data_IF_302228638037
#
_entry.id   IF_302228638037
#
_cell.length_a   1.000
_cell.length_b   1.000
_cell.length_c   1.000
_cell.angle_alpha   90.00
_cell.angle_beta   90.00
_cell.angle_gamma   90.00
#
_symmetry.space_group_name_H-M   'P 1'
#
loop_
_entity.id
_entity.type
_entity.pdbx_description
1 polymer ?
#
# COMPACT_ATOMS: atom_id res chain seq x y z
N UNK A 1 40.65 31.74 34.54
CA UNK A 1 40.03 31.02 33.22
C UNK A 1 39.83 29.88 33.28
N UNK A 2 38.53 28.81 33.02
CA UNK A 2 38.29 27.64 32.92
C UNK A 2 37.99 26.70 31.72
N UNK A 3 38.78 25.43 31.09
CA UNK A 3 38.90 25.34 29.61
C UNK A 3 37.79 24.09 29.67
N UNK A 4 36.45 24.59 29.78
CA UNK A 4 35.77 23.53 29.85
C UNK A 4 34.35 23.93 28.97
N UNK A 5 34.18 24.85 27.83
CA UNK A 5 33.48 25.31 26.87
C UNK A 5 33.31 24.56 25.87
N UNK A 6 34.81 23.71 25.49
CA UNK A 6 35.43 23.75 24.10
C UNK A 6 34.43 21.96 23.66
N UNK A 7 34.55 21.34 24.71
CA UNK A 7 34.79 19.99 24.78
C UNK A 7 33.00 19.05 24.99
N UNK A 8 32.08 20.11 25.88
CA UNK A 8 30.50 19.75 25.74
C UNK A 8 30.47 20.57 24.88
N UNK A 9 30.53 21.72 23.65
CA UNK A 9 30.18 21.47 22.29
C UNK A 9 30.40 20.21 21.25
N UNK A 10 31.70 19.80 21.13
CA UNK A 10 32.06 19.00 20.41
C UNK A 10 31.25 17.76 20.99
N UNK A 11 30.88 17.33 22.31
CA UNK A 11 30.05 16.26 22.40
C UNK A 11 28.36 16.69 22.01
N UNK A 12 27.60 17.42 22.05
CA UNK A 12 26.45 18.11 21.67
C UNK A 12 26.81 17.59 20.02
N UNK A 13 27.55 18.57 19.45
CA UNK A 13 28.05 18.50 17.93
C UNK A 13 28.34 17.11 17.12
N UNK A 14 28.65 16.20 18.33
CA UNK A 14 28.72 14.77 17.31
C UNK A 14 27.77 13.94 17.80
N UNK A 15 26.88 14.28 19.03
CA UNK A 15 25.12 13.46 19.05
C UNK A 15 24.51 14.11 18.11
N UNK A 16 24.77 15.46 17.06
CA UNK A 16 24.06 16.33 16.36
C UNK A 16 25.00 14.90 15.03
N UNK A 17 25.80 14.86 14.65
CA UNK A 17 26.00 14.50 13.28
C UNK A 17 26.20 13.07 13.65
N UNK A 18 25.79 11.79 14.48
CA UNK A 18 25.26 10.76 14.63
C UNK A 18 24.08 10.67 14.19
N UNK A 19 23.28 11.95 14.09
CA UNK A 19 21.63 11.50 14.31
C UNK A 19 21.92 12.05 12.27
N UNK A 20 22.46 12.15 11.77
CA UNK A 20 22.67 12.30 10.24
C UNK A 20 23.04 11.39 9.02
N UNK A 21 24.32 10.31 9.87
CA UNK A 21 24.60 9.47 9.00
C UNK A 21 24.11 7.78 9.37
N UNK A 22 23.25 7.62 8.90
CA UNK A 22 22.63 6.33 8.80
C UNK A 22 22.01 6.50 7.48
N UNK A 23 22.02 5.24 6.46
CA UNK A 23 21.52 5.48 5.12
C UNK A 23 20.02 5.19 5.87
N UNK A 24 19.21 5.61 4.98
CA UNK A 24 17.78 5.61 5.16
C UNK A 24 17.12 4.20 4.67
N UNK A 25 17.52 3.29 5.29
CA UNK A 25 17.17 2.11 4.36
C UNK A 25 16.60 1.40 5.50
N UNK A 26 15.12 2.02 5.74
CA UNK A 26 13.39 1.48 5.96
C UNK A 26 13.29 0.15 4.88
N UNK A 27 14.48 -1.14 5.63
CA UNK A 27 13.92 -1.93 4.46
C UNK A 27 12.66 -2.64 5.07
N UNK A 28 11.50 -2.15 3.76
CA UNK A 28 10.32 -2.95 3.97
C UNK A 28 10.35 -4.03 3.38
N UNK A 29 10.13 -5.40 3.74
CA UNK A 29 9.38 -6.64 3.02
C UNK A 29 8.46 -6.16 2.50
N UNK A 30 8.48 -6.77 0.93
CA UNK A 30 6.81 -6.43 0.30
C UNK A 30 6.89 -7.92 -0.62
N UNK A 31 5.96 -8.24 -0.56
CA UNK A 31 5.42 -9.78 -1.09
C UNK A 31 4.46 -9.09 -2.20
N UNK A 32 4.29 -9.77 -3.12
CA UNK A 32 3.49 -10.01 -4.26
C UNK A 32 2.86 -11.51 -4.57
N UNK A 33 1.81 -12.25 -4.15
CA UNK A 33 1.72 -13.74 -4.58
C UNK A 33 0.23 -13.57 -5.36
N UNK A 34 0.86 -14.09 -6.94
CA UNK A 34 -0.50 -14.04 -7.74
C UNK A 34 -0.57 -15.92 -7.98
N UNK A 35 -1.97 -16.57 -7.47
CA UNK A 35 -2.46 -17.74 -8.58
C UNK A 35 -3.41 -17.19 -9.51
N UNK A 36 -2.53 -18.20 -10.52
CA UNK A 36 -3.69 -17.66 -11.70
C UNK A 36 -4.49 -19.30 -12.41
N UNK A 37 -5.64 -19.46 -12.67
CA UNK A 37 -6.18 -20.41 -13.05
C UNK A 37 -6.48 -20.42 -14.64
N UNK A 38 -6.72 -21.01 -15.60
CA UNK A 38 -6.99 -21.03 -16.89
C UNK A 38 -7.84 -22.21 -17.20
N UNK A 39 -9.13 -22.27 -17.71
CA UNK A 39 -9.48 -23.75 -18.51
C UNK A 39 -10.13 -23.09 -19.64
N UNK A 40 -10.87 -23.73 -20.22
CA UNK A 40 -11.25 -23.93 -22.24
C UNK A 40 -12.15 -22.51 -21.93
N UNK A 41 -12.71 -21.94 -20.98
CA UNK A 41 -13.67 -21.17 -20.98
C UNK A 41 -13.68 -20.15 -19.56
N UNK A 42 -13.18 -20.36 -18.75
CA UNK A 42 -12.93 -19.85 -17.33
C UNK A 42 -11.48 -19.26 -16.76
N UNK A 43 -11.47 -18.13 -16.94
CA UNK A 43 -9.92 -17.67 -15.75
C UNK A 43 -10.42 -17.29 -14.77
N UNK A 44 -9.72 -17.43 -13.61
CA UNK A 44 -9.77 -16.94 -12.04
C UNK A 44 -8.14 -16.91 -11.87
N UNK A 45 -8.09 -15.23 -10.96
CA UNK A 45 -6.42 -14.48 -10.55
C UNK A 45 -7.13 -14.59 -9.25
N UNK A 46 -6.59 -14.93 -8.57
CA UNK A 46 -5.86 -14.33 -6.76
C UNK A 46 -4.98 -13.52 -6.72
N UNK A 47 -5.04 -12.55 -6.45
CA UNK A 47 -3.20 -11.57 -5.64
C UNK A 47 -3.59 -11.82 -4.35
N UNK A 48 -2.57 -11.75 -3.08
CA UNK A 48 -2.03 -11.61 -2.11
C UNK A 48 -0.81 -10.07 -2.17
N UNK A 49 -0.77 -9.69 -1.54
CA UNK A 49 0.26 -8.19 -1.40
C UNK A 49 0.25 -8.30 -0.03
N UNK A 50 1.48 -8.26 0.49
CA UNK A 50 1.91 -8.28 1.83
C UNK A 50 2.69 -7.03 1.76
N UNK A 51 3.09 -5.95 2.70
CA UNK A 51 3.65 -5.21 3.45
C UNK A 51 3.95 -5.24 4.93
N UNK A 52 5.47 -5.67 5.41
CA UNK A 52 6.01 -5.46 6.56
C UNK A 52 5.59 -4.64 7.09
N UNK A 53 5.49 -4.25 8.58
CA UNK A 53 5.33 -3.41 9.01
C UNK A 53 6.82 -2.65 9.63
N UNK A 54 7.21 -1.26 9.89
CA UNK A 54 8.35 -0.32 9.58
C UNK A 54 8.69 0.79 10.21
N UNK A 55 10.15 1.08 10.29
CA UNK A 55 9.63 2.46 11.20
C UNK A 55 9.72 3.66 9.91
N UNK A 56 9.20 4.34 10.08
CA UNK A 56 8.95 5.72 8.95
C UNK A 56 10.46 6.33 10.17
N UNK A 57 10.98 6.90 9.36
CA UNK A 57 12.36 7.98 9.57
C UNK A 57 11.85 8.62 8.74
N UNK A 58 11.16 9.40 8.34
CA UNK A 58 10.65 10.72 7.67
C UNK A 58 9.85 11.78 8.85
N UNK A 59 9.89 11.26 9.93
CA UNK A 59 9.26 11.81 10.95
C UNK A 59 10.53 11.78 12.21
N UNK A 60 10.56 12.45 13.37
CA UNK A 60 11.41 12.56 14.11
C UNK A 60 11.40 11.61 15.18
N UNK A 61 9.83 11.02 15.40
CA UNK A 61 8.78 10.32 16.23
C UNK A 61 9.48 8.83 15.93
N UNK A 62 10.28 8.54 15.02
CA UNK A 62 10.24 7.39 14.12
C UNK A 62 9.05 6.14 14.14
N UNK A 63 7.95 6.79 14.03
CA UNK A 63 6.57 6.09 14.62
C UNK A 63 6.67 4.52 12.99
N UNK A 64 5.86 3.47 13.96
CA UNK A 64 6.15 2.26 13.52
C UNK A 64 4.75 1.98 13.06
N UNK A 65 5.16 2.01 11.41
CA UNK A 65 4.06 1.58 10.44
C UNK A 65 3.57 -0.06 10.83
N UNK A 66 2.49 -0.18 10.74
CA UNK A 66 2.11 -1.61 10.90
C UNK A 66 1.81 -2.25 9.41
N UNK A 67 1.97 -3.72 9.59
CA UNK A 67 1.89 -4.28 8.10
C UNK A 67 0.45 -4.46 7.50
N UNK A 68 0.46 -4.68 6.36
CA UNK A 68 -0.20 -4.77 5.86
C UNK A 68 -0.80 -5.47 4.95
N UNK A 69 -1.79 -6.81 4.72
CA UNK A 69 -2.24 -7.34 3.62
C UNK A 69 -3.57 -6.92 2.81
N UNK A 70 -3.62 -7.21 1.52
CA UNK A 70 -4.47 -7.37 0.21
C UNK A 70 -4.91 -8.54 -0.24
N UNK A 71 -6.28 -8.62 -0.31
CA UNK A 71 -6.16 -10.05 -1.17
C UNK A 71 -7.35 -9.21 -2.66
N UNK A 72 -6.76 -9.54 -3.69
CA UNK A 72 -7.75 -8.99 -4.92
C UNK A 72 -7.65 -10.49 -5.69
N UNK A 73 -9.41 -10.65 -6.07
CA UNK A 73 -9.80 -11.35 -6.67
C UNK A 73 -10.49 -11.55 -7.82
N UNK A 74 -10.21 -11.97 -9.18
CA UNK A 74 -11.08 -11.89 -10.08
C UNK A 74 -11.20 -13.19 -11.01
N UNK A 75 -12.67 -13.17 -11.24
CA UNK A 75 -12.66 -14.64 -12.58
C UNK A 75 -13.16 -13.89 -13.70
N UNK A 76 -13.32 -14.83 -14.46
CA UNK A 76 -14.11 -14.51 -16.14
C UNK A 76 -14.76 -15.79 -16.89
N UNK A 77 -15.87 -15.77 -17.48
CA UNK A 77 -16.52 -17.08 -18.30
C UNK A 77 -16.40 -16.16 -19.69
N UNK A 78 -16.17 -17.11 -20.84
CA UNK A 78 -16.18 -17.06 -21.71
C UNK A 78 -17.66 -17.28 -22.49
N UNK A 79 -18.37 -17.42 -22.93
CA UNK A 79 -19.84 -17.64 -23.74
C UNK A 79 -19.46 -17.97 -25.45
N UNK A 80 -18.77 -18.94 -26.05
CA UNK A 80 -18.70 -18.95 -27.81
C UNK A 80 -20.73 -19.10 -28.06
N UNK A 81 -20.18 -18.29 -29.14
CA UNK A 81 -21.09 -18.41 -30.19
C UNK A 81 -22.55 -17.44 -29.89
N UNK A 82 -22.25 -16.99 -29.39
CA UNK A 82 -23.60 -15.87 -28.90
C UNK A 82 -23.77 -15.00 -30.09
N UNK A 83 -24.99 -15.05 -30.41
CA UNK A 83 -25.25 -14.26 -31.64
C UNK A 83 -23.96 -13.34 -32.97
N UNK A 84 -23.24 -15.22 -33.25
CA UNK A 84 -21.94 -15.00 -34.13
C UNK A 84 -21.03 -14.30 -33.75
N UNK A 85 -20.88 -14.50 -32.11
CA UNK A 85 -19.93 -13.50 -31.77
C UNK A 85 -19.71 -14.20 -30.62
N UNK A 86 -19.17 -13.51 -29.25
CA UNK A 86 -18.60 -14.47 -27.94
C UNK A 86 -18.61 -13.14 -26.84
N UNK A 87 -19.10 -13.74 -26.07
CA UNK A 87 -19.57 -12.68 -25.05
C UNK A 87 -18.62 -13.53 -23.47
N UNK A 88 -17.66 -12.21 -22.98
CA UNK A 88 -17.12 -12.57 -21.54
C UNK A 88 -18.06 -11.58 -20.50
N UNK A 89 -17.75 -12.28 -19.09
CA UNK A 89 -18.42 -11.47 -18.19
C UNK A 89 -17.20 -12.03 -17.27
N UNK A 90 -16.98 -10.51 -16.42
CA UNK A 90 -15.68 -10.94 -15.51
C UNK A 90 -16.06 -10.20 -14.75
N UNK A 91 -15.99 -11.27 -13.25
CA UNK A 91 -16.32 -10.56 -11.87
C UNK A 91 -15.14 -10.22 -11.01
N UNK A 92 -14.93 -9.31 -9.91
CA UNK A 92 -14.26 -9.27 -9.41
C UNK A 92 -14.13 -7.96 -8.21
N UNK A 93 -13.30 -8.47 -7.59
CA UNK A 93 -13.02 -7.91 -5.77
C UNK A 93 -11.66 -7.15 -5.77
N UNK A 94 -11.48 -5.70 -5.46
CA UNK A 94 -10.33 -5.33 -4.71
C UNK A 94 -10.16 -5.65 -3.41
N UNK A 95 -9.73 -5.49 -2.30
CA UNK A 95 -9.18 -5.47 -1.19
C UNK A 95 -10.44 -6.46 -0.56
N UNK A 96 -10.77 -7.53 -0.65
CA UNK A 96 -11.76 -8.54 -0.53
C UNK A 96 -11.90 -8.95 1.03
N UNK A 97 -10.28 -8.54 1.60
CA UNK A 97 -10.56 -9.15 2.94
C UNK A 97 -11.28 -7.34 3.73
N UNK A 98 -11.13 -6.54 3.04
CA UNK A 98 -11.79 -4.65 3.67
C UNK A 98 -10.90 -4.32 4.64
N UNK A 99 -9.70 -4.40 4.60
CA UNK A 99 -8.43 -3.48 5.41
C UNK A 99 -7.94 -2.20 4.94
N UNK A 100 -8.55 -1.35 5.63
CA UNK A 100 -7.54 -0.06 5.39
C UNK A 100 -5.99 -0.43 5.77
N UNK A 101 -5.87 0.71 4.74
CA UNK A 101 -4.11 0.53 5.26
C UNK A 101 -3.40 1.24 6.06
N UNK A 102 -2.38 1.05 6.94
CA UNK A 102 -2.59 1.69 7.89
C UNK A 102 -2.07 3.18 7.98
N UNK A 103 -2.43 3.97 9.06
CA UNK A 103 -2.25 5.04 9.10
C UNK A 103 -1.21 6.38 8.75
N UNK A 104 -0.56 7.11 7.91
CA UNK A 104 0.64 7.93 8.18
C UNK A 104 0.76 8.44 9.36
N UNK A 105 1.54 8.67 10.24
CA UNK A 105 1.75 9.75 11.22
C UNK A 105 2.32 11.09 10.57
N UNK A 106 1.52 12.18 10.31
CA UNK A 106 1.63 12.81 9.67
C UNK A 106 2.25 14.50 10.65
N UNK A 107 3.12 15.26 11.08
CA UNK A 107 3.84 16.15 11.67
C UNK A 107 4.32 15.90 12.35
N UNK A 108 5.29 17.34 13.03
CA UNK A 108 6.55 17.32 13.92
C UNK A 108 5.37 17.18 14.93
N UNK A 109 6.51 16.46 15.97
CA UNK A 109 6.36 15.98 17.67
C UNK A 109 5.15 17.29 18.36
N UNK A 110 3.83 16.56 18.50
CA UNK A 110 3.24 17.67 18.94
C UNK A 110 2.43 18.14 18.00
N UNK A 111 1.71 18.19 16.89
CA UNK A 111 0.95 18.54 16.15
C UNK A 111 0.44 17.11 15.03
N UNK A 112 -0.43 16.92 15.62
CA UNK A 112 -1.35 15.93 14.75
C UNK A 112 -2.10 16.14 13.50
N UNK A 113 -1.18 16.29 12.52
CA UNK A 113 -1.80 16.80 11.08
C UNK A 113 -2.22 15.51 10.52
N UNK A 114 -3.37 14.81 10.76
CA UNK A 114 -3.43 13.23 10.18
C UNK A 114 -3.00 13.47 8.30
N UNK A 115 -2.45 14.59 7.56
CA UNK A 115 -3.01 14.84 6.41
C UNK A 115 -1.87 14.65 5.50
N UNK A 116 -0.70 13.93 5.26
CA UNK A 116 0.44 13.99 4.56
C UNK A 116 1.20 13.24 4.09
N UNK A 117 -0.01 12.37 3.16
CA UNK A 117 0.17 12.06 1.08
C UNK A 117 -0.96 12.82 0.67
N UNK A 118 -0.91 13.47 -0.45
CA UNK A 118 -1.81 14.52 -0.79
C UNK A 118 -3.37 13.92 -1.04
N UNK A 119 -3.98 14.57 -0.14
CA UNK A 119 -5.61 14.46 0.07
C UNK A 119 -5.83 13.34 1.09
N UNK A 120 -6.49 13.28 2.49
CA UNK A 120 -8.26 13.40 2.25
C UNK A 120 -8.71 14.09 3.38
N UNK A 121 -9.82 14.36 3.06
CA UNK A 121 -10.65 14.53 4.73
C UNK A 121 -11.17 13.87 4.86
N UNK A 122 -11.68 13.66 5.91
CA UNK A 122 -12.19 11.80 6.57
C UNK A 122 -13.61 11.80 6.98
N UNK A 123 -14.27 12.80 7.01
CA UNK A 123 -15.53 12.75 7.69
C UNK A 123 -17.08 11.80 6.33
N UNK A 124 -16.70 11.92 4.80
CA UNK A 124 -17.42 10.94 4.14
C UNK A 124 -16.61 9.77 3.40
N UNK A 125 -15.65 9.12 3.52
CA UNK A 125 -15.23 7.69 2.59
C UNK A 125 -14.38 8.46 1.58
N UNK A 126 -13.58 7.72 1.18
CA UNK A 126 -12.47 6.61 0.72
C UNK A 126 -11.20 6.66 0.38
N UNK A 127 -10.64 5.27 0.83
CA UNK A 127 -9.19 5.31 0.30
C UNK A 127 -8.94 3.87 -0.68
N UNK A 128 -10.49 3.65 -0.76
CA UNK A 128 -10.83 2.55 -1.53
C UNK A 128 -10.92 1.08 -0.59
N UNK A 129 -11.69 0.86 0.39
CA UNK A 129 -11.99 -0.25 0.65
C UNK A 129 -12.44 -1.35 -0.34
N UNK A 130 -13.27 -2.22 0.59
CA UNK A 130 -13.16 -3.34 -0.40
C UNK A 130 -14.31 -3.00 -1.95
N UNK A 131 -13.96 -3.61 -3.29
CA UNK A 131 -14.54 -2.65 -4.41
C UNK A 131 -15.05 -3.84 -5.01
N UNK A 132 -16.33 -4.32 -5.55
CA UNK A 132 -16.72 -4.61 -6.61
C UNK A 132 -17.07 -4.57 -7.91
N UNK A 133 -16.52 -5.26 -8.70
CA UNK A 133 -17.14 -4.93 -10.10
C UNK A 133 -17.32 -6.34 -11.04
N UNK A 134 -18.15 -5.74 -12.06
CA UNK A 134 -18.69 -6.70 -13.24
C UNK A 134 -18.10 -6.01 -14.48
N UNK A 135 -17.52 -7.01 -15.39
CA UNK A 135 -17.11 -6.36 -17.00
C UNK A 135 -17.90 -6.92 -17.69
N UNK A 136 -18.69 -6.54 -18.62
CA UNK A 136 -19.01 -7.14 -20.06
C UNK A 136 -18.16 -7.31 -21.15
N UNK A 137 -17.89 -8.23 -21.83
CA UNK A 137 -17.57 -7.90 -23.98
C UNK A 137 -18.19 -8.55 -24.57
N UNK A 138 -18.19 -7.71 -25.34
CA UNK A 138 -19.07 -8.71 -26.95
C UNK A 138 -18.01 -8.35 -27.82
N UNK A 139 -17.41 -9.90 -27.94
CA UNK A 139 -16.42 -9.56 -29.43
C UNK A 139 -17.75 -10.46 -30.65
N UNK A 140 -18.23 -9.32 -31.70
CA UNK A 140 -18.29 -10.40 -33.30
C UNK A 140 -17.43 -11.18 -33.91
N UNK A 141 -17.73 -12.14 -34.26
CA UNK A 141 -17.52 -12.91 -35.28
C UNK A 141 -17.42 -12.64 -36.89
N UNK A 142 -17.17 -12.52 -37.70
CA UNK A 142 -17.11 -12.07 -39.05
C UNK A 142 -17.40 -13.82 -39.76
#
# INVERSE_FOLDING_TARGET
ASPTSSLDKTCRDLKLLQAIDGPATTSVVRANLGLTWRGSQQAASLTIRYIDSYKNDEVASFPKIASWTTLDANFQHVIPGFRRGEVSLSFGARNLLDRDPPPLPSGREGIHRYNLRPGFDGFVHNIKGRTVYVRFHYRQSE
#
